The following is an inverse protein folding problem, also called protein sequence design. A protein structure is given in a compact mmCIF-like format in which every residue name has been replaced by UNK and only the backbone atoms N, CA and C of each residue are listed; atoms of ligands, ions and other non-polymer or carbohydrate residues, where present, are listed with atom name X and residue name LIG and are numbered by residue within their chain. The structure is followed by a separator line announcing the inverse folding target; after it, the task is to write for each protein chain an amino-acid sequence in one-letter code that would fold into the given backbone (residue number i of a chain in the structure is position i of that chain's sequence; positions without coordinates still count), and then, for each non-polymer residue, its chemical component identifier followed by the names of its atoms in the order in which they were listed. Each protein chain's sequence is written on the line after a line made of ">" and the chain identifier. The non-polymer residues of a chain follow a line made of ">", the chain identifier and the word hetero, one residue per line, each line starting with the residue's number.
data_IF_251341596273
#
_entry.id   IF_251341596273
#
_cell.length_a   1.000
_cell.length_b   1.000
_cell.length_c   1.000
_cell.angle_alpha   90.00
_cell.angle_beta   90.00
_cell.angle_gamma   90.00
#
_symmetry.space_group_name_H-M   'P 1'
#
loop_
_entity.id
_entity.type
_entity.pdbx_description
1 polymer ?
#
# COMPACT_ATOMS: atom_id res chain seq x y z
N UNK A 1 6.46 -31.50 17.09
CA UNK A 1 6.93 -30.28 16.68
C UNK A 1 6.22 -28.70 16.88
N UNK A 2 7.56 -28.32 17.74
CA UNK A 2 6.78 -26.82 18.51
C UNK A 2 5.93 -26.15 17.15
N UNK A 3 4.56 -25.53 17.33
CA UNK A 3 3.91 -24.62 16.84
C UNK A 3 4.27 -23.32 16.65
N UNK A 4 4.33 -22.36 15.84
CA UNK A 4 4.66 -20.92 16.29
C UNK A 4 3.50 -20.33 16.68
N UNK A 5 2.18 -20.52 16.33
CA UNK A 5 0.97 -20.22 16.89
C UNK A 5 -0.15 -21.50 16.91
N UNK A 6 -1.24 -21.18 17.52
CA UNK A 6 -2.29 -22.56 17.08
C UNK A 6 -3.28 -21.27 16.41
N UNK A 7 -3.44 -19.99 16.00
CA UNK A 7 -4.25 -19.67 14.93
C UNK A 7 -3.42 -18.19 15.55
N UNK A 8 -3.11 -17.52 13.67
CA UNK A 8 -2.39 -16.11 13.93
C UNK A 8 -3.62 -15.20 13.25
N UNK A 9 -3.34 -13.61 13.61
CA UNK A 9 -4.19 -12.75 12.97
C UNK A 9 -2.97 -12.23 11.73
N UNK A 10 -3.03 -12.05 10.89
CA UNK A 10 -2.32 -11.55 9.76
C UNK A 10 -2.46 -10.12 8.73
N UNK A 11 -1.64 -9.08 8.95
CA UNK A 11 -2.03 -8.25 8.02
C UNK A 11 -0.47 -7.59 7.85
N UNK A 12 -0.67 -6.57 6.64
CA UNK A 12 0.40 -5.80 6.05
C UNK A 12 0.42 -4.40 5.09
N UNK A 13 0.99 -3.93 5.11
CA UNK A 13 1.26 -2.38 4.45
C UNK A 13 -0.04 -1.75 4.61
N UNK A 14 0.14 -0.87 5.71
CA UNK A 14 -0.87 -0.16 6.34
C UNK A 14 -0.75 1.52 6.01
N UNK A 15 0.79 1.42 6.32
CA UNK A 15 1.35 2.73 5.94
C UNK A 15 0.53 4.39 6.59
N UNK A 16 1.11 3.84 7.64
CA UNK A 16 0.46 5.32 8.44
C UNK A 16 1.34 6.29 7.76
N UNK A 17 0.70 7.08 7.70
CA UNK A 17 1.87 8.53 7.57
C UNK A 17 1.40 8.90 5.61
N UNK A 18 0.41 8.12 5.24
CA UNK A 18 0.61 8.03 3.39
C UNK A 18 -0.09 9.76 3.64
N UNK A 19 -0.29 9.99 2.23
CA UNK A 19 -1.00 11.21 1.91
C UNK A 19 -0.46 12.69 2.53
N UNK A 20 0.58 12.80 2.91
CA UNK A 20 1.46 13.61 3.03
C UNK A 20 1.18 14.07 4.78
N UNK A 21 0.80 12.59 5.39
CA UNK A 21 0.56 12.78 7.13
C UNK A 21 -0.97 12.81 6.96
N UNK A 22 -1.49 12.81 6.24
CA UNK A 22 -3.12 12.68 6.39
C UNK A 22 -3.46 12.33 7.49
N UNK A 23 -4.54 13.16 8.56
CA UNK A 23 -5.48 12.93 9.81
C UNK A 23 -6.07 11.59 9.12
N UNK A 24 -6.74 12.07 8.35
CA UNK A 24 -7.58 10.97 8.26
C UNK A 24 -7.10 9.35 7.30
N UNK A 25 -6.24 9.62 7.03
CA UNK A 25 -5.40 8.41 6.76
C UNK A 25 -5.10 7.46 7.87
N UNK A 26 -4.16 8.29 8.65
CA UNK A 26 -4.20 7.75 10.05
C UNK A 26 -4.87 7.13 10.70
N UNK A 27 -6.40 7.81 10.95
CA UNK A 27 -7.87 7.20 11.74
C UNK A 27 -8.37 6.31 10.99
N UNK A 28 -7.81 6.06 9.45
CA UNK A 28 -8.28 4.82 9.09
C UNK A 28 -7.37 3.91 9.45
N UNK A 29 -6.23 3.84 9.75
CA UNK A 29 -4.98 2.82 10.23
C UNK A 29 -5.60 2.39 11.63
N UNK A 30 -5.64 3.78 12.71
CA UNK A 30 -6.11 3.22 13.74
C UNK A 30 -7.56 2.17 13.78
N UNK A 31 -8.52 3.06 13.26
CA UNK A 31 -10.01 1.82 13.13
C UNK A 31 -9.77 0.86 12.30
N UNK A 32 -8.72 0.78 11.10
CA UNK A 32 -8.41 -0.77 10.90
C UNK A 32 -7.75 -1.70 12.26
N UNK A 33 -6.87 -0.91 13.01
CA UNK A 33 -5.98 -1.87 14.07
C UNK A 33 -7.07 -2.44 14.95
N UNK A 34 -7.93 -1.53 15.67
CA UNK A 34 -9.17 -1.89 16.35
C UNK A 34 -10.08 -3.03 15.69
N UNK A 35 -10.19 -2.41 14.46
CA UNK A 35 -11.23 -3.87 14.29
C UNK A 35 -10.50 -4.95 13.59
N UNK A 36 -9.23 -5.13 13.18
CA UNK A 36 -8.27 -5.84 13.24
C UNK A 36 -7.91 -7.11 14.98
N UNK A 37 -8.05 -6.46 16.15
CA UNK A 37 -8.07 -7.17 16.55
C UNK A 37 -9.14 -7.47 17.24
N UNK A 38 -9.76 -7.00 17.43
CA UNK A 38 -11.96 -7.56 17.54
C UNK A 38 -11.70 -8.05 16.82
N UNK A 39 -11.61 -8.32 15.56
CA UNK A 39 -12.05 -10.14 14.64
C UNK A 39 -10.60 -10.72 15.22
N UNK A 40 -9.46 -10.95 15.34
CA UNK A 40 -8.97 -11.81 15.67
C UNK A 40 -9.32 -12.08 16.90
N UNK A 41 -9.66 -11.61 18.18
CA UNK A 41 -10.30 -12.02 18.93
C UNK A 41 -11.69 -12.78 18.97
N UNK A 42 -12.35 -12.41 17.92
CA UNK A 42 -13.33 -13.34 17.61
C UNK A 42 -13.47 -14.41 16.93
N UNK A 43 -12.31 -15.11 16.33
CA UNK A 43 -11.44 -16.14 15.59
C UNK A 43 -10.41 -16.80 16.76
N UNK A 44 -10.26 -16.12 17.84
CA UNK A 44 -9.51 -17.09 18.68
C UNK A 44 -8.10 -17.00 18.16
N UNK A 45 -7.34 -16.13 17.91
CA UNK A 45 -6.39 -15.77 17.60
C UNK A 45 -5.38 -15.29 18.81
N UNK A 46 -4.00 -16.35 19.13
CA UNK A 46 -3.26 -15.92 19.96
C UNK A 46 -2.19 -15.70 19.52
N UNK A 47 -1.79 -14.77 18.24
CA UNK A 47 -0.58 -14.38 17.36
C UNK A 47 -0.80 -13.64 16.82
N UNK A 48 -0.72 -12.15 16.66
CA UNK A 48 -0.19 -11.45 15.77
C UNK A 48 1.22 -11.22 14.91
N UNK A 49 0.69 -11.42 13.22
CA UNK A 49 2.31 -10.82 12.51
C UNK A 49 1.66 -10.02 11.66
N UNK A 50 2.80 -9.05 11.59
CA UNK A 50 2.69 -7.99 10.64
C UNK A 50 3.94 -8.18 9.77
N UNK A 51 3.44 -8.02 8.49
CA UNK A 51 4.65 -8.48 7.35
C UNK A 51 4.85 -7.48 6.21
N UNK A 52 5.04 -5.76 7.30
CA UNK A 52 6.13 -5.01 6.65
C UNK A 52 5.22 -3.71 6.14
N UNK A 53 5.97 -2.37 6.17
CA UNK A 53 5.39 -1.24 5.43
C UNK A 53 4.48 -0.80 6.01
N UNK A 54 4.85 -1.02 7.59
CA UNK A 54 4.50 0.27 8.91
C UNK A 54 3.65 2.04 8.44
N UNK A 55 5.19 1.84 8.06
CA UNK A 55 5.18 3.87 8.02
C UNK A 55 5.31 4.21 6.45
N UNK A 56 4.83 4.78 6.13
CA UNK A 56 4.99 5.31 4.39
C UNK A 56 6.11 5.80 4.30
N UNK A 57 7.19 7.11 5.05
CA UNK A 57 8.21 7.72 4.50
C UNK A 57 9.25 7.08 5.43
N UNK A 58 10.16 7.03 4.31
CA UNK A 58 11.40 6.35 5.22
C UNK A 58 12.26 6.99 6.03
N UNK A 59 12.73 8.07 5.51
CA UNK A 59 13.59 9.32 6.08
C UNK A 59 12.70 9.98 7.20
N UNK A 60 11.40 10.19 7.53
CA UNK A 60 10.91 11.25 8.28
C UNK A 60 9.80 10.67 9.00
N UNK A 61 9.37 10.42 10.23
CA UNK A 61 7.83 10.08 10.78
C UNK A 61 7.66 11.32 11.30
N UNK A 62 6.82 11.78 10.58
CA UNK A 62 6.00 13.07 11.45
C UNK A 62 5.57 12.89 12.93
N UNK A 63 5.33 13.79 13.42
CA UNK A 63 4.81 13.46 15.06
C UNK A 63 3.61 13.80 15.51
N UNK A 64 2.62 13.77 14.73
CA UNK A 64 1.26 13.44 14.81
C UNK A 64 1.30 12.38 14.57
N UNK A 65 1.75 11.50 12.94
CA UNK A 65 1.73 10.15 12.49
C UNK A 65 2.49 9.15 13.33
N UNK A 66 3.64 9.74 14.64
CA UNK A 66 4.20 8.94 15.44
C UNK A 66 3.21 8.55 16.19
N UNK A 67 2.40 9.33 17.07
CA UNK A 67 1.24 9.24 17.48
C UNK A 67 0.47 8.10 17.47
N UNK A 68 -0.01 8.31 16.27
CA UNK A 68 -1.05 7.14 15.93
C UNK A 68 -0.62 5.74 16.10
N UNK A 69 0.64 5.58 15.74
CA UNK A 69 1.90 4.55 15.30
C UNK A 69 1.66 3.80 16.72
N UNK A 70 2.77 5.00 17.33
CA UNK A 70 2.45 3.85 19.18
C UNK A 70 1.29 4.09 19.40
N UNK A 71 0.56 4.40 19.36
CA UNK A 71 -1.06 3.72 19.85
C UNK A 71 -1.74 2.83 19.73
N UNK A 72 -1.42 2.57 18.15
CA UNK A 72 -1.56 1.42 17.46
C UNK A 72 -0.73 0.31 17.74
N UNK A 73 0.57 0.21 17.80
CA UNK A 73 1.39 -0.90 18.39
C UNK A 73 0.88 -1.47 19.33
N UNK A 74 0.31 -0.23 20.85
CA UNK A 74 0.25 -0.59 21.57
C UNK A 74 -1.52 -1.05 22.28
N UNK A 75 -2.26 -0.92 21.15
CA UNK A 75 -3.03 -1.76 21.09
C UNK A 75 -3.55 -3.19 20.54
N UNK A 76 -2.42 -3.21 19.69
CA UNK A 76 -1.84 -4.78 19.01
C UNK A 76 -1.31 -5.67 20.08
N UNK A 77 -0.35 -5.52 21.00
CA UNK A 77 0.59 -5.84 21.80
C UNK A 77 -0.20 -6.02 23.13
N UNK A 78 -1.84 -5.53 23.47
CA UNK A 78 -2.70 -5.58 24.70
C UNK A 78 -2.98 -6.58 24.31
N UNK A 79 -3.73 -6.91 23.00
CA UNK A 79 -4.92 -7.52 22.20
C UNK A 79 -4.32 -9.51 22.09
N UNK A 80 -2.71 -9.59 22.15
CA UNK A 80 -2.30 -10.49 21.72
C UNK A 80 -1.05 -11.32 22.70
N UNK A 81 -0.82 -12.49 22.72
CA UNK A 81 0.17 -13.09 23.61
C UNK A 81 1.56 -13.24 22.79
N UNK A 82 1.42 -13.05 21.47
CA UNK A 82 2.97 -12.56 20.86
C UNK A 82 2.66 -11.70 20.13
N UNK A 83 3.08 -10.36 18.97
CA UNK A 83 3.40 -9.81 18.33
C UNK A 83 4.58 -9.71 17.46
N UNK A 84 4.60 -10.44 16.41
CA UNK A 84 5.94 -10.02 15.19
C UNK A 84 5.23 -9.27 14.38
N UNK A 85 6.59 -8.40 14.32
CA UNK A 85 6.55 -7.09 13.40
C UNK A 85 8.00 -7.67 12.82
N UNK A 86 7.45 -7.79 11.25
CA UNK A 86 8.92 -7.82 9.88
C UNK A 86 8.57 -6.63 9.49
N UNK A 87 9.67 -6.09 9.31
CA UNK A 87 9.95 -4.43 8.76
C UNK A 87 9.87 -5.18 7.43
N UNK A 88 9.37 -3.65 6.75
CA UNK A 88 9.01 -4.02 5.10
C UNK A 88 10.13 -2.83 4.85
N UNK A 89 10.30 -2.70 3.19
CA UNK A 89 11.17 -1.64 2.69
C UNK A 89 10.87 -0.44 3.27
N UNK A 90 9.94 0.31 3.38
CA UNK A 90 9.52 1.60 3.96
C UNK A 90 9.54 1.68 5.30
N UNK A 91 10.25 0.79 5.99
CA UNK A 91 10.43 1.07 7.51
C UNK A 91 11.53 1.01 7.68
N UNK A 92 12.46 1.00 6.75
CA UNK A 92 14.19 1.34 6.92
C UNK A 92 14.43 2.23 6.09
N UNK A 93 15.29 3.03 6.79
CA UNK A 93 15.83 4.30 6.55
C UNK A 93 16.55 4.12 5.09
N UNK A 94 17.55 3.35 5.05
CA UNK A 94 18.46 2.37 3.99
C UNK A 94 17.73 1.35 3.30
N UNK A 95 17.79 1.24 2.17
CA UNK A 95 16.98 0.08 1.12
C UNK A 95 17.83 -0.91 1.39
N UNK A 96 18.95 -0.79 1.71
CA UNK A 96 20.03 -1.83 1.17
C UNK A 96 20.69 -2.54 2.97
N UNK A 97 20.17 -1.84 4.01
CA UNK A 97 20.82 -2.05 5.53
C UNK A 97 19.57 -1.67 6.37
N UNK A 98 19.31 -2.70 7.61
CA UNK A 98 18.42 -2.98 8.59
C UNK A 98 18.96 -2.47 9.61
N UNK A 99 19.88 -1.82 9.69
CA UNK A 99 20.74 -0.88 10.99
C UNK A 99 19.67 0.27 11.50
N UNK A 100 19.05 0.94 10.73
CA UNK A 100 18.42 2.02 10.88
C UNK A 100 16.96 1.73 10.41
N UNK A 101 15.87 1.90 11.67
CA UNK A 101 14.56 1.81 10.95
C UNK A 101 13.39 2.52 11.55
N UNK A 102 12.37 2.98 11.42
CA UNK A 102 11.15 3.91 11.95
C UNK A 102 10.75 3.32 13.07
N UNK A 103 10.98 2.16 13.61
CA UNK A 103 9.65 1.49 14.66
C UNK A 103 10.84 0.89 15.91
N UNK A 104 12.16 1.91 16.11
CA UNK A 104 12.97 1.58 17.49
C UNK A 104 12.03 1.44 18.33
N UNK A 105 10.86 1.59 19.16
CA UNK A 105 9.82 1.97 20.22
C UNK A 105 9.98 0.51 20.32
N UNK A 106 9.59 -0.32 19.49
CA UNK A 106 8.73 -1.70 19.51
C UNK A 106 9.91 -2.98 20.68
N UNK A 107 11.48 -2.49 20.68
CA UNK A 107 12.02 -2.93 21.66
C UNK A 107 11.44 -2.72 22.92
N UNK A 108 10.54 -2.08 23.54
CA UNK A 108 10.27 -1.70 24.55
C UNK A 108 8.84 -2.24 24.95
N UNK A 109 8.31 -3.20 24.13
CA UNK A 109 7.56 -3.83 24.39
C UNK A 109 7.76 -5.00 24.93
N UNK A 110 7.30 -5.70 25.36
CA UNK A 110 8.05 -7.54 25.89
C UNK A 110 7.40 -8.37 25.26
N UNK A 111 6.46 -7.94 24.48
CA UNK A 111 5.50 -9.11 23.85
C UNK A 111 5.97 -8.77 22.37
N UNK A 112 6.06 -7.93 21.95
CA UNK A 112 6.68 -7.45 20.41
C UNK A 112 7.74 -8.05 20.09
N UNK A 113 7.54 -9.11 19.26
CA UNK A 113 9.03 -9.41 18.90
C UNK A 113 9.34 -8.92 17.45
N UNK A 114 10.67 -7.56 17.14
CA UNK A 114 10.90 -7.38 16.02
C UNK A 114 11.89 -8.33 15.07
N UNK A 115 11.62 -8.47 14.10
CA UNK A 115 11.99 -9.50 13.17
C UNK A 115 13.18 -8.79 12.21
N UNK A 116 14.38 -8.61 13.06
CA UNK A 116 15.66 -7.51 11.99
C UNK A 116 16.61 -8.81 10.80
N UNK A 117 16.29 -10.33 11.85
CA UNK A 117 16.82 -10.89 10.99
C UNK A 117 16.24 -12.29 10.55
N UNK A 118 16.57 -13.25 9.71
CA UNK A 118 15.34 -14.41 9.50
C UNK A 118 14.96 -15.31 11.07
N UNK A 119 13.75 -15.09 11.25
CA UNK A 119 13.18 -15.88 12.70
C UNK A 119 12.66 -17.11 12.51
N UNK A 120 13.22 -18.29 13.13
CA UNK A 120 12.64 -19.46 12.67
C UNK A 120 12.25 -20.32 13.91
N UNK A 121 10.73 -20.38 14.21
CA UNK A 121 10.43 -21.52 15.46
C UNK A 121 9.47 -22.37 14.74
N UNK A 122 9.59 -23.42 15.36
CA UNK A 122 9.38 -24.74 15.16
C UNK A 122 9.54 -25.14 13.57
N UNK A 123 8.26 -25.20 12.60
CA UNK A 123 7.49 -25.23 11.14
C UNK A 123 7.51 -24.01 10.43
N UNK A 124 7.93 -22.63 11.04
CA UNK A 124 7.51 -21.62 10.75
C UNK A 124 8.97 -20.22 10.79
N UNK A 125 9.17 -19.79 9.44
CA UNK A 125 9.92 -18.44 9.35
C UNK A 125 9.56 -17.13 8.70
N UNK A 126 9.74 -16.60 9.72
CA UNK A 126 9.30 -14.91 9.56
C UNK A 126 10.99 -14.38 8.89
N UNK A 127 10.13 -13.31 8.12
CA UNK A 127 11.81 -13.05 7.21
C UNK A 127 11.71 -11.40 6.79
N UNK A 128 12.40 -10.91 7.27
CA UNK A 128 12.36 -9.21 6.83
C UNK A 128 12.33 -8.76 5.49
N UNK A 129 12.52 -7.80 5.10
CA UNK A 129 12.83 -6.98 4.01
C UNK A 129 14.01 -7.81 3.79
N UNK A 130 14.61 -8.44 2.63
CA UNK A 130 15.93 -8.67 2.61
C UNK A 130 17.03 -7.91 2.11
N UNK A 131 18.66 -7.72 2.27
CA UNK A 131 19.14 -6.73 1.87
C UNK A 131 20.53 -7.05 1.43
N UNK A 132 20.91 -6.84 0.17
CA UNK A 132 21.87 -7.15 -0.63
C UNK A 132 21.90 -8.79 -0.90
N UNK A 133 22.69 -9.46 -0.62
CA UNK A 133 22.66 -11.25 -0.95
C UNK A 133 22.08 -12.41 -0.39
N UNK A 134 21.10 -12.00 1.19
CA UNK A 134 20.47 -12.62 1.76
C UNK A 134 19.33 -13.40 1.18
N UNK A 135 18.68 -12.99 0.24
CA UNK A 135 17.88 -13.71 -1.07
C UNK A 135 18.52 -14.91 -1.01
N UNK A 136 19.38 -15.54 -1.43
CA UNK A 136 20.60 -16.44 -1.85
C UNK A 136 20.43 -17.64 -0.87
N UNK A 137 20.39 -17.09 0.61
CA UNK A 137 19.56 -18.32 1.32
C UNK A 137 18.47 -18.73 1.70
N UNK A 138 17.49 -18.12 0.53
CA UNK A 138 15.85 -18.32 1.09
C UNK A 138 15.61 -19.70 0.69
N UNK A 139 16.36 -20.52 -0.25
CA UNK A 139 16.26 -21.67 -0.73
C UNK A 139 16.62 -22.98 0.52
N UNK A 140 17.33 -22.59 1.11
CA UNK A 140 17.89 -23.34 2.58
C UNK A 140 16.94 -22.94 3.47
N UNK A 141 15.53 -22.76 3.58
CA UNK A 141 14.78 -22.88 4.77
C UNK A 141 14.03 -24.17 4.75
N UNK A 142 13.98 -24.69 5.40
CA UNK A 142 13.23 -25.92 5.82
C UNK A 142 12.10 -25.40 6.74
N UNK A 143 10.91 -24.46 6.57
CA UNK A 143 9.79 -24.57 7.38
C UNK A 143 9.21 -24.75 6.27
N UNK A 144 7.28 -25.20 7.03
CA UNK A 144 6.54 -25.33 6.03
C UNK A 144 5.61 -23.97 5.55
N UNK A 145 6.01 -23.09 6.62
CA UNK A 145 5.36 -21.55 6.57
C UNK A 145 6.45 -20.72 6.14
N UNK A 146 6.15 -19.55 6.09
CA UNK A 146 7.42 -18.53 5.87
C UNK A 146 6.24 -17.11 5.44
N UNK A 147 6.57 -16.32 6.40
CA UNK A 147 5.61 -15.13 6.23
C UNK A 147 7.03 -14.12 6.24
N UNK A 148 6.94 -13.14 5.30
CA UNK A 148 7.84 -11.50 4.87
C UNK A 148 7.13 -10.97 3.74
N UNK A 149 8.13 -10.36 3.15
CA UNK A 149 7.74 -9.02 2.91
C UNK A 149 8.94 -9.01 1.29
N UNK A 150 8.22 -9.20 0.18
CA UNK A 150 9.57 -9.97 -0.72
C UNK A 150 8.51 -8.76 -1.67
N UNK A 151 9.56 -8.50 -3.10
CA UNK A 151 9.81 -8.19 -4.24
C UNK A 151 10.06 -9.64 -4.91
N UNK A 152 8.99 -10.10 -5.69
CA UNK A 152 9.20 -11.15 -6.57
C UNK A 152 8.77 -10.87 -7.59
N UNK A 153 9.24 -11.79 -8.98
CA UNK A 153 8.97 -10.98 -10.31
C UNK A 153 7.75 -11.84 -10.52
N UNK A 154 7.26 -11.59 -11.45
CA UNK A 154 5.71 -12.21 -12.21
C UNK A 154 4.95 -11.97 -11.32
N UNK A 155 4.52 -11.15 -10.15
CA UNK A 155 3.77 -10.89 -9.54
C UNK A 155 3.12 -9.22 -10.17
N UNK A 156 1.47 -9.06 -10.31
CA UNK A 156 1.53 -7.80 -10.39
C UNK A 156 1.93 -6.41 -9.42
N UNK A 157 2.71 -5.57 -9.86
CA UNK A 157 2.89 -4.47 -9.12
C UNK A 157 1.59 -3.50 -8.42
N UNK A 158 0.48 -3.69 -9.70
CA UNK A 158 -0.41 -3.42 -9.91
C UNK A 158 -1.24 -3.97 -10.85
N UNK A 159 -2.59 -2.92 -11.22
CA UNK A 159 -3.36 -3.64 -12.10
C UNK A 159 -2.82 -3.54 -13.51
N UNK A 160 -1.98 -3.04 -13.82
CA UNK A 160 -1.40 -3.16 -15.50
C UNK A 160 0.26 -3.36 -15.56
N UNK A 161 1.37 -3.50 -14.49
CA UNK A 161 2.79 -3.87 -14.58
C UNK A 161 2.48 -4.69 -13.63
N UNK A 162 3.03 -5.92 -14.30
CA UNK A 162 3.96 -7.22 -13.43
C UNK A 162 5.54 -6.75 -13.36
N UNK A 163 5.75 -7.35 -11.76
CA UNK A 163 7.09 -6.96 -11.74
C UNK A 163 8.52 -7.74 -12.65
N UNK A 164 8.99 -7.19 -13.23
CA UNK A 164 10.36 -7.69 -14.50
C UNK A 164 10.96 -8.63 -13.08
N UNK A 165 11.80 -9.90 -13.90
CA UNK A 165 12.65 -10.32 -13.07
C UNK A 165 14.02 -10.24 -13.60
N UNK A 166 14.65 -9.60 -12.14
CA UNK A 166 15.98 -8.89 -12.45
C UNK A 166 17.07 -10.12 -11.93
N UNK A 167 17.04 -11.49 -12.19
CA UNK A 167 18.02 -12.28 -11.48
C UNK A 167 17.72 -12.74 -10.20
N UNK A 168 17.21 -11.52 -9.13
CA UNK A 168 17.39 -11.87 -7.66
C UNK A 168 16.19 -13.55 -7.30
N UNK A 169 15.92 -13.01 -5.85
CA UNK A 169 14.77 -13.36 -5.38
C UNK A 169 13.41 -14.08 -6.41
N UNK A 170 13.36 -14.93 -6.50
CA UNK A 170 11.83 -15.77 -7.40
C UNK A 170 11.14 -16.53 -6.12
N UNK A 171 10.19 -16.88 -7.18
CA UNK A 171 9.76 -17.84 -6.06
C UNK A 171 9.85 -19.63 -6.38
N UNK A 172 10.95 -19.75 -6.95
CA UNK A 172 11.64 -20.91 -7.02
C UNK A 172 13.00 -21.59 -5.93
N UNK A 173 13.01 -19.74 -5.45
CA UNK A 173 13.68 -20.05 -3.70
C UNK A 173 12.81 -20.49 -2.83
N UNK A 174 11.59 -20.92 -2.99
CA UNK A 174 10.39 -21.46 -1.51
C UNK A 174 10.04 -23.06 -2.52
N UNK A 175 10.73 -23.73 -2.50
CA UNK A 175 10.56 -25.23 -3.37
C UNK A 175 9.37 -26.43 -2.53
N UNK A 176 9.95 -26.36 -1.21
CA UNK A 176 9.45 -26.95 -0.03
C UNK A 176 8.37 -26.49 1.01
N UNK A 177 7.86 -25.09 0.91
CA UNK A 177 7.11 -24.79 1.45
C UNK A 177 5.69 -24.86 1.31
N UNK A 178 4.91 -24.97 2.16
CA UNK A 178 3.34 -25.04 1.73
C UNK A 178 2.43 -24.18 1.35
N UNK A 179 3.16 -22.83 3.00
CA UNK A 179 2.65 -21.93 2.06
C UNK A 179 3.82 -20.72 1.99
N UNK A 180 3.92 -19.60 1.64
CA UNK A 180 4.65 -18.51 1.27
C UNK A 180 3.74 -17.03 1.33
N UNK A 181 3.85 -15.99 2.63
CA UNK A 181 2.75 -15.33 2.88
C UNK A 181 3.81 -14.03 2.60
N UNK A 182 3.68 -13.12 1.92
CA UNK A 182 4.53 -11.54 1.23
C UNK A 182 3.29 -10.71 1.68
N UNK A 183 3.39 -9.46 2.28
CA UNK A 183 3.58 -7.97 1.94
C UNK A 183 4.06 -7.62 1.09
N UNK A 184 4.53 -6.11 0.66
CA UNK A 184 5.05 -5.31 -0.54
C UNK A 184 3.99 -5.26 -2.04
N UNK A 185 3.44 -6.05 -2.53
CA UNK A 185 2.63 -5.98 -3.60
C UNK A 185 0.53 -6.04 -2.88
N UNK A 186 0.41 -4.31 -3.16
CA UNK A 186 -0.79 -4.36 -2.21
C UNK A 186 -2.26 -5.43 -2.86
N UNK A 187 -1.91 -5.58 -3.96
CA UNK A 187 -2.83 -6.73 -4.46
C UNK A 187 -2.81 -7.62 -4.43
N UNK A 188 -3.97 -8.20 -3.50
CA UNK A 188 -3.77 -9.95 -3.05
C UNK A 188 -4.18 -10.49 -4.31
N UNK A 189 -3.11 -11.52 -4.54
CA UNK A 189 -2.64 -12.19 -5.34
C UNK A 189 -2.05 -13.78 -5.38
N UNK A 190 -2.18 -14.67 -5.81
CA UNK A 190 -1.62 -15.69 -5.29
C UNK A 190 -0.70 -16.49 -6.48
N UNK A 191 0.23 -17.53 -6.45
CA UNK A 191 0.85 -18.21 -7.75
C UNK A 191 1.51 -18.96 -7.09
N UNK A 192 1.05 -20.32 -7.40
CA UNK A 192 1.83 -22.15 -6.82
C UNK A 192 1.46 -21.21 -5.03
N UNK A 193 2.54 -21.93 -4.24
CA UNK A 193 2.33 -21.62 -3.23
C UNK A 193 2.88 -20.25 -2.64
N UNK A 194 3.27 -19.16 -3.27
CA UNK A 194 3.10 -17.53 -2.50
C UNK A 194 1.93 -16.99 -2.65
N UNK A 195 2.13 -16.53 -1.74
CA UNK A 195 0.53 -15.76 -1.44
C UNK A 195 1.02 -14.43 -1.14
N UNK A 196 0.60 -13.03 -1.90
CA UNK A 196 0.30 -11.86 -1.24
C UNK A 196 -1.03 -11.41 -1.04
N UNK A 197 -0.85 -11.23 0.29
CA UNK A 197 -2.33 -10.98 0.87
C UNK A 197 -3.05 -9.77 0.99
N UNK A 198 -2.14 -8.85 0.42
CA UNK A 198 -2.79 -7.57 -0.52
C UNK A 198 -2.75 -6.40 0.93
N UNK A 199 -2.51 -5.73 0.73
CA UNK A 199 -2.78 -4.42 1.63
C UNK A 199 -3.79 -3.97 2.55
N UNK A 200 -3.66 -3.78 3.67
CA UNK A 200 -4.51 -3.73 4.98
C UNK A 200 -6.38 -3.35 4.62
N UNK A 201 -6.06 -2.00 3.64
CA UNK A 201 -7.12 -1.27 2.65
C UNK A 201 -6.57 -0.88 1.56
N UNK A 202 -8.02 -0.30 0.70
CA UNK A 202 -7.47 0.50 -0.46
C UNK A 202 -6.71 2.15 0.02
N UNK A 203 -5.70 2.55 -0.73
CA UNK A 203 -5.06 3.55 0.31
C UNK A 203 -5.17 4.69 -0.72
N UNK A 204 -5.93 4.43 -2.15
CA UNK A 204 -6.07 5.11 -3.37
C UNK A 204 -6.54 4.83 -4.34
N UNK A 205 -6.56 5.61 -5.57
CA UNK A 205 -6.96 5.01 -6.89
C UNK A 205 -6.71 4.28 -7.59
N UNK A 206 -5.05 3.61 -7.06
CA UNK A 206 -4.66 2.57 -7.88
C UNK A 206 -5.94 1.33 -7.74
N UNK A 207 -5.82 1.35 -6.51
CA UNK A 207 -7.02 0.16 -5.70
C UNK A 207 -8.46 0.57 -6.36
N UNK A 208 -8.96 1.61 -7.10
CA UNK A 208 -10.12 1.51 -7.30
C UNK A 208 -10.77 -0.10 -7.38
N UNK A 209 -12.18 0.16 -7.08
CA UNK A 209 -13.14 -1.16 -7.47
C UNK A 209 -12.43 -2.34 -6.34
N UNK A 210 -11.44 -2.44 -6.16
CA UNK A 210 -10.88 -3.80 -4.79
C UNK A 210 -10.82 -3.45 -3.45
N UNK A 211 -12.27 -3.60 -2.94
CA UNK A 211 -12.91 -3.46 -1.82
C UNK A 211 -12.40 -4.82 -0.48
N UNK A 212 -12.27 -6.23 -1.52
CA UNK A 212 -11.65 -6.83 -0.83
C UNK A 212 -9.97 -6.87 -0.16
N UNK A 213 -10.10 -6.14 0.46
CA UNK A 213 -8.76 -5.88 1.35
C UNK A 213 -9.39 -6.07 3.32
N UNK A 214 -8.26 -6.33 4.01
CA UNK A 214 -8.08 -6.46 5.15
C UNK A 214 -6.98 -7.16 6.09
N UNK A 215 -7.29 -8.69 6.62
CA UNK A 215 -6.75 -9.48 7.36
C UNK A 215 -6.72 -10.93 6.61
N UNK A 216 -5.31 -11.63 7.54
CA UNK A 216 -6.00 -13.09 6.93
C UNK A 216 -6.29 -13.95 8.83
N UNK A 217 -6.32 -14.74 8.77
CA UNK A 217 -6.73 -15.48 9.86
C UNK A 217 -6.00 -17.06 9.37
N UNK A 218 -4.86 -17.37 10.03
CA UNK A 218 -3.96 -18.46 9.75
C UNK A 218 -4.27 -19.51 10.88
N UNK A 219 -5.10 -20.89 10.44
CA UNK A 219 -4.62 -21.42 11.93
C UNK A 219 -3.78 -22.62 11.34
N UNK A 220 -2.70 -23.24 12.14
CA UNK A 220 -1.94 -24.07 12.34
C UNK A 220 -2.40 -25.32 11.52
N UNK A 221 -1.58 -25.91 10.45
CA UNK A 221 -2.23 -27.05 9.40
C UNK A 221 -3.63 -26.84 8.82
N UNK A 222 -3.83 -25.35 8.66
CA UNK A 222 -5.47 -25.14 7.83
C UNK A 222 -4.92 -23.84 6.87
N UNK A 223 -5.96 -24.21 5.71
CA UNK A 223 -6.13 -23.00 4.56
C UNK A 223 -6.10 -21.55 5.10
N UNK A 224 -5.35 -20.65 4.19
CA UNK A 224 -5.68 -19.08 4.88
C UNK A 224 -7.25 -19.14 4.47
N UNK A 225 -7.52 -17.94 6.03
CA UNK A 225 -9.17 -17.69 5.53
C UNK A 225 -8.91 -15.75 5.62
N UNK A 226 -9.21 -15.31 4.37
CA UNK A 226 -9.13 -13.26 4.10
C UNK A 226 -10.55 -13.34 4.59
N UNK A 227 -10.65 -11.81 5.67
CA UNK A 227 -11.55 -11.31 6.01
C UNK A 227 -11.08 -9.85 5.56
N UNK A 228 -12.43 -9.34 4.71
CA UNK A 228 -11.99 -8.27 4.61
C UNK A 228 -12.94 -7.01 5.70
N UNK A 229 -12.15 -5.46 5.66
CA UNK A 229 -12.33 -4.82 6.95
C UNK A 229 -14.18 -3.90 5.82
N UNK A 230 -15.29 -4.07 6.56
CA UNK A 230 -16.35 -3.65 6.04
C UNK A 230 -16.64 -2.19 6.15
N UNK A 231 -15.70 -1.76 6.95
CA UNK A 231 -15.68 -0.47 6.87
C UNK A 231 -14.39 0.55 6.43
N UNK A 232 -13.91 0.09 5.60
CA UNK A 232 -12.74 0.20 4.58
C UNK A 232 -13.01 1.55 3.68
N UNK A 233 -11.97 2.30 3.48
CA UNK A 233 -12.54 3.84 2.31
C UNK A 233 -12.41 3.02 1.12
N UNK A 234 -13.47 3.14 0.53
CA UNK A 234 -13.57 2.81 -0.80
C UNK A 234 -13.52 3.99 -2.31
N UNK A 235 -12.53 3.40 -3.28
CA UNK A 235 -11.88 4.34 -4.14
C UNK A 235 -13.12 3.72 -5.37
N UNK A 236 -13.51 4.65 -5.93
CA UNK A 236 -14.26 4.64 -7.41
C UNK A 236 -13.61 5.56 -8.46
N UNK A 237 -13.65 4.57 -9.52
CA UNK A 237 -13.33 5.74 -10.65
C UNK A 237 -14.73 5.48 -11.56
N UNK A 238 -15.38 6.11 -12.07
CA UNK A 238 -16.60 6.23 -13.16
C UNK A 238 -16.96 7.23 -13.78
N UNK A 239 -17.75 6.95 -14.67
CA UNK A 239 -18.42 7.51 -15.47
C UNK A 239 -19.94 7.94 -15.25
N UNK A 240 -20.08 9.49 -15.62
CA UNK A 240 -21.10 10.46 -14.72
C UNK A 240 -22.43 9.55 -14.95
N UNK A 241 -22.32 9.49 -16.73
CA UNK A 241 -24.10 8.51 -17.31
C UNK A 241 -24.11 7.32 -16.23
N UNK A 242 -23.23 6.82 -16.25
CA UNK A 242 -23.57 5.44 -15.56
C UNK A 242 -23.76 5.80 -13.44
N UNK A 243 -23.16 7.06 -13.25
CA UNK A 243 -22.95 7.31 -11.75
C UNK A 243 -24.62 7.20 -11.49
N UNK A 244 -25.09 8.42 -12.69
CA UNK A 244 -26.76 8.97 -12.51
C UNK A 244 -27.77 7.72 -12.48
N UNK A 245 -27.39 6.90 -12.90
CA UNK A 245 -28.79 6.17 -12.80
C UNK A 245 -28.90 5.26 -11.86
N UNK A 246 -27.91 5.31 -10.96
CA UNK A 246 -28.01 4.26 -9.60
C UNK A 246 -26.50 4.76 -8.68
N UNK A 247 -26.96 6.34 -7.93
CA UNK A 247 -25.33 6.76 -7.28
C UNK A 247 -25.67 6.40 -5.98
N UNK A 248 -26.53 5.79 -5.30
CA UNK A 248 -26.33 4.86 -3.77
C UNK A 248 -25.89 3.64 -3.84
N UNK A 249 -25.98 2.81 -5.16
CA UNK A 249 -25.14 1.59 -5.51
C UNK A 249 -23.04 2.31 -5.27
N UNK A 250 -23.14 3.00 -5.64
CA UNK A 250 -22.09 3.42 -5.63
C UNK A 250 -20.72 4.13 -4.32
N UNK A 251 -21.97 5.02 -3.90
CA UNK A 251 -21.43 6.08 -3.07
C UNK A 251 -22.28 5.97 -1.45
N UNK A 252 -20.96 6.10 -0.36
CA UNK A 252 -21.67 5.96 0.64
C UNK A 252 -20.47 7.07 1.78
N UNK A 253 -20.26 7.00 2.93
CA UNK A 253 -19.64 7.96 3.73
C UNK A 253 -18.35 7.43 4.08
N UNK A 254 -17.79 6.28 2.95
CA UNK A 254 -16.76 5.85 3.23
C UNK A 254 -15.93 5.75 1.51
N UNK A 255 -16.62 6.64 0.65
CA UNK A 255 -16.15 6.60 -0.85
C UNK A 255 -15.39 8.06 -0.96
N UNK A 256 -14.10 7.61 -1.63
CA UNK A 256 -13.21 8.75 -2.74
C UNK A 256 -13.98 8.40 -4.30
N UNK A 257 -14.68 9.14 -4.60
CA UNK A 257 -14.92 9.24 -6.22
C UNK A 257 -14.21 9.68 -6.82
N UNK A 258 -13.71 9.57 -8.29
CA UNK A 258 -13.51 10.26 -9.45
C UNK A 258 -14.46 10.10 -10.54
N UNK A 259 -15.35 11.26 -10.69
CA UNK A 259 -16.91 10.86 -12.45
C UNK A 259 -15.98 11.91 -13.23
N UNK A 260 -15.71 10.53 -14.50
CA UNK A 260 -15.12 11.31 -15.64
C UNK A 260 -16.86 11.44 -16.38
N UNK A 261 -16.92 13.05 -16.59
CA UNK A 261 -17.69 13.61 -17.17
C UNK A 261 -17.52 13.36 -19.04
N UNK A 262 -18.24 11.77 -19.12
CA UNK A 262 -18.52 11.49 -20.68
C UNK A 262 -20.33 12.00 -21.32
N UNK A 263 -20.61 13.36 -20.75
CA UNK A 263 -21.95 13.68 -20.89
C UNK A 263 -21.56 15.21 -20.91
N UNK A 264 -22.00 16.03 -21.85
CA UNK A 264 -22.02 17.24 -22.32
C UNK A 264 -23.04 18.23 -21.00
N UNK A 265 -22.30 18.52 -20.07
CA UNK A 265 -22.81 19.52 -18.71
C UNK A 265 -22.08 20.57 -18.89
N UNK A 266 -22.85 21.70 -18.49
CA UNK A 266 -22.15 22.81 -17.84
C UNK A 266 -21.36 22.94 -16.37
N UNK A 267 -20.64 23.65 -16.66
CA UNK A 267 -19.99 23.68 -15.35
C UNK A 267 -20.72 24.12 -13.57
N UNK A 268 -21.94 24.69 -14.13
CA UNK A 268 -23.12 25.05 -12.59
C UNK A 268 -23.61 23.35 -12.78
N UNK A 269 -24.18 23.13 -13.74
CA UNK A 269 -24.63 21.73 -13.56
C UNK A 269 -23.58 20.52 -12.96
N UNK A 270 -22.29 20.77 -13.02
CA UNK A 270 -21.24 19.64 -12.26
C UNK A 270 -21.10 20.14 -10.69
N UNK A 271 -21.09 21.49 -10.64
CA UNK A 271 -20.84 22.07 -9.63
C UNK A 271 -22.27 21.15 -8.65
N UNK A 272 -23.23 21.48 -9.24
CA UNK A 272 -24.99 21.29 -8.45
C UNK A 272 -24.79 20.02 -8.25
N UNK A 273 -24.13 18.87 -8.83
CA UNK A 273 -24.47 16.98 -8.89
C UNK A 273 -23.09 17.33 -7.82
N UNK A 274 -22.00 18.01 -8.02
CA UNK A 274 -20.46 17.67 -6.68
C UNK A 274 -21.44 17.94 -5.48
N UNK A 275 -21.85 19.58 -4.91
CA UNK A 275 -22.48 19.77 -3.94
C UNK A 275 -23.40 18.69 -3.38
N UNK A 276 -24.63 18.60 -4.33
CA UNK A 276 -25.73 17.63 -3.73
C UNK A 276 -25.20 16.13 -3.47
N UNK A 277 -23.99 15.16 -4.30
CA UNK A 277 -23.96 14.01 -3.98
C UNK A 277 -22.96 14.27 -2.67
N UNK A 278 -22.25 15.27 -2.40
CA UNK A 278 -21.32 15.33 -1.06
C UNK A 278 -22.17 15.80 0.26
N UNK A 279 -23.29 16.26 0.44
CA UNK A 279 -24.52 16.48 1.08
C UNK A 279 -25.16 15.18 1.03
N UNK A 280 -25.37 14.34 0.26
CA UNK A 280 -26.26 13.05 0.18
C UNK A 280 -25.68 11.74 1.18
N UNK A 281 -24.76 11.66 0.68
CA UNK A 281 -24.03 10.42 1.05
C UNK A 281 -22.58 10.32 1.32
N UNK A 282 -22.67 12.09 2.17
CA UNK A 282 -21.27 12.52 2.80
C UNK A 282 -20.02 11.79 2.58
N UNK A 283 -19.73 12.33 1.80
CA UNK A 283 -18.51 11.53 0.65
C UNK A 283 -17.32 12.09 1.19
N UNK A 284 -16.24 11.40 1.61
CA UNK A 284 -15.20 11.46 1.67
C UNK A 284 -14.24 12.70 0.89
N UNK A 285 -14.35 12.44 -0.33
CA UNK A 285 -13.70 13.24 -1.70
C UNK A 285 -14.12 13.23 -2.97
N UNK A 286 -14.73 14.23 -3.48
CA UNK A 286 -15.57 13.79 -5.41
C UNK A 286 -14.58 14.76 -5.94
N UNK A 287 -14.71 14.55 -6.73
CA UNK A 287 -13.82 15.26 -8.22
C UNK A 287 -14.14 14.52 -9.18
N UNK A 288 -14.72 15.78 -9.87
CA UNK A 288 -15.16 15.55 -11.39
C UNK A 288 -14.02 15.90 -12.36
N UNK A 289 -13.69 14.41 -13.42
CA UNK A 289 -12.49 15.22 -14.23
C UNK A 289 -13.53 15.25 -15.85
N UNK A 290 -12.85 16.03 -16.78
CA UNK A 290 -13.37 16.16 -17.57
C UNK A 290 -12.84 15.22 -18.71
N UNK A 291 -13.89 14.33 -19.20
CA UNK A 291 -13.84 13.28 -20.67
C UNK A 291 -12.35 14.17 -21.77
N UNK A 292 -11.87 12.85 -21.61
CA UNK A 292 -10.44 13.59 -22.74
C UNK A 292 -11.72 13.53 -24.03
N UNK A 293 -11.24 14.45 -24.76
CA UNK A 293 -12.02 14.63 -26.00
C UNK A 293 -11.20 13.98 -27.29
N UNK A 294 -11.50 13.01 -27.38
CA UNK A 294 -10.93 12.43 -28.77
C UNK A 294 -10.73 13.49 -29.78
N UNK A 295 -10.19 14.21 -29.65
CA UNK A 295 -9.03 14.74 -31.04
C UNK A 295 -9.31 13.57 -32.04
N UNK A 296 -10.45 13.64 -32.60
CA UNK A 296 -9.93 13.03 -33.66
C UNK A 296 -8.60 12.67 -34.39
N UNK A 297 -8.19 11.89 -34.78
CA UNK A 297 -6.60 11.65 -34.90
C UNK A 297 -6.92 12.20 -36.16
N UNK A 298 -6.28 13.24 -36.87
CA UNK A 298 -6.13 13.61 -38.15
C UNK A 298 -4.44 13.22 -38.20
N UNK A 299 -4.35 12.83 -39.60
CA UNK A 299 -2.95 11.85 -39.59
C UNK A 299 -2.15 12.50 -39.27
N UNK A 300 -1.29 11.81 -38.13
CA UNK A 300 0.21 12.64 -37.67
C UNK A 300 0.98 11.59 -38.45
N UNK A 301 1.29 11.99 -39.67
CA UNK A 301 2.33 11.53 -40.18
C UNK A 301 4.00 12.08 -40.21
N UNK A 302 3.88 12.28 -38.50
CA UNK A 302 5.21 12.89 -38.46
C UNK A 302 5.39 12.04 -36.88
N UNK A 303 6.96 11.58 -37.03
CA UNK A 303 7.58 11.37 -35.74
C UNK A 303 7.12 11.98 -34.35
N UNK A 304 6.48 11.47 -33.53
CA UNK A 304 5.97 11.74 -32.35
C UNK A 304 7.04 11.26 -31.37
N UNK A 305 7.97 12.49 -31.30
CA UNK A 305 9.08 12.74 -30.39
C UNK A 305 7.95 13.38 -29.05
N UNK A 306 8.45 12.27 -28.04
CA UNK A 306 7.64 12.39 -26.74
C UNK A 306 9.09 13.06 -25.99
N UNK A 307 8.51 14.78 -25.67
CA UNK A 307 9.53 15.22 -24.97
C UNK A 307 10.01 14.72 -23.86
N UNK A 308 10.91 14.71 -23.38
CA UNK A 308 10.97 14.45 -22.02
C UNK A 308 10.81 15.40 -20.85
N UNK A 309 10.55 14.70 -19.48
CA UNK A 309 9.86 15.74 -18.47
C UNK A 309 11.00 16.95 -18.09
N UNK A 310 12.56 16.66 -18.35
CA UNK A 310 13.14 17.44 -18.50
C UNK A 310 13.08 18.94 -19.30
N UNK A 311 12.89 17.94 -21.02
CA UNK A 311 12.25 19.05 -22.42
C UNK A 311 11.39 20.08 -22.29
N UNK A 312 10.24 18.90 -21.61
CA UNK A 312 8.48 19.88 -20.86
C UNK A 312 9.30 21.15 -19.54
N UNK A 313 10.15 20.91 -18.54
CA UNK A 313 10.47 21.86 -17.86
C UNK A 313 10.94 23.14 -18.36
N UNK A 314 12.16 22.80 -19.47
CA UNK A 314 13.22 23.27 -19.84
C UNK A 314 12.22 24.58 -20.16
N UNK A 315 11.51 23.51 -21.55
CA UNK A 315 10.60 24.77 -22.19
C UNK A 315 9.76 25.91 -21.63
N UNK A 316 9.25 25.25 -20.15
CA UNK A 316 8.11 25.88 -19.13
C UNK A 316 9.18 27.31 -18.72
N UNK A 317 10.32 26.68 -18.24
CA UNK A 317 11.00 28.20 -17.63
C UNK A 317 11.54 29.00 -18.69
N UNK A 318 11.54 28.12 -19.86
CA UNK A 318 11.98 29.31 -21.16
C UNK A 318 11.15 30.49 -21.22
N UNK A 319 9.66 29.81 -21.49
CA UNK A 319 8.76 30.36 -21.06
C UNK A 319 8.19 31.83 -20.30
N UNK A 320 8.65 31.74 -19.02
CA UNK A 320 8.68 33.24 -18.21
C UNK A 320 9.05 33.89 -18.24
N UNK A 321 8.07 34.92 -18.35
CA UNK A 321 8.25 36.20 -18.12
C UNK A 321 8.36 37.27 -16.90
N UNK A 322 9.38 37.49 -16.70
CA UNK A 322 9.91 38.41 -15.31
C UNK A 322 10.67 39.27 -15.54
N UNK A 323 10.30 40.24 -14.86
CA UNK A 323 11.44 41.84 -14.98
C UNK A 323 12.28 41.53 -13.50
N UNK A 324 11.98 40.82 -12.67
CA UNK A 324 12.54 40.23 -11.46
C UNK A 324 13.28 39.09 -11.38
N UNK A 325 13.25 38.18 -12.13
CA UNK A 325 13.90 36.95 -11.99
C UNK A 325 14.36 36.47 -13.39
N UNK A 326 16.13 36.41 -13.43
CA UNK A 326 16.50 35.91 -14.76
C UNK A 326 16.00 34.31 -14.75
N UNK A 327 15.65 34.02 -15.89
CA UNK A 327 15.37 32.88 -16.46
C UNK A 327 16.04 32.07 -16.61
N UNK A 328 17.50 32.62 -17.34
CA UNK A 328 18.80 31.83 -17.49
C UNK A 328 19.37 31.62 -16.27
N UNK A 329 19.17 31.95 -14.67
CA UNK A 329 19.52 31.30 -13.75
C UNK A 329 18.70 30.30 -13.15
N UNK A 330 17.82 30.31 -13.46
CA UNK A 330 16.45 29.52 -13.17
C UNK A 330 16.54 28.01 -14.26
N UNK A 331 17.28 28.14 -15.28
CA UNK A 331 17.34 27.24 -16.25
C UNK A 331 18.84 26.46 -15.94
N UNK A 332 20.04 27.77 -15.41
CA UNK A 332 21.37 26.77 -14.63
C UNK A 332 20.77 26.42 -13.28
N UNK A 333 20.01 26.56 -12.39
CA UNK A 333 19.65 26.05 -11.38
C UNK A 333 18.80 24.76 -11.47
N UNK A 334 17.99 24.55 -12.65
CA UNK A 334 17.50 23.16 -13.17
C UNK A 334 18.44 21.80 -13.24
N UNK A 335 19.20 22.49 -14.34
CA UNK A 335 20.18 21.86 -14.48
C UNK A 335 21.56 21.30 -13.99
N UNK A 336 21.37 21.98 -12.46
CA UNK A 336 22.74 21.18 -11.81
C UNK A 336 21.55 20.68 -10.30
N UNK A 337 20.46 20.53 -10.34
CA UNK A 337 19.52 19.24 -10.18
C UNK A 337 19.68 18.12 -10.17
N UNK A 338 19.73 17.94 -11.19
CA UNK A 338 20.47 16.93 -12.17
C UNK A 338 21.58 15.75 -12.37
N UNK A 339 22.60 16.37 -11.36
CA UNK A 339 23.72 15.71 -11.65
C UNK A 339 23.65 15.18 -10.24
#
# INVERSE_FOLDING_TARGET
>A
MTQLFKRAAVFTDIHFGMRQNSKAHNEDCTAFVKWFCETARKHDCDTAIFMGDWHHHRATVNVSTLNYTVDAVNHISKNFERFFFIPGNHDLYYREKRDLNSVPFLKNLKNVILVNNVYTEGEASLVPWLVGEEWTKMKNLDSRYVFGHFELPSFKMNAMVEMPDHGGLNSGHFPNQEYVFSGHFHLRQQRGNVHYTGNAFPHNFADAWDDDRGMMIMEWGGAPQYIAWPDAPKFRNIELTKLIEDPGKYMDENTFIRITCDADISYEEANYLKETWQDTFNLREINLIPAKKEEHAQDWSGDVHFESVDQIVLTQLAAIESEVIDRQVLIDIYNQLHV
#
